data_IF_525557805956
#
_entry.id   IF_525557805956
#
_cell.length_a   1.000
_cell.length_b   1.000
_cell.length_c   1.000
_cell.angle_alpha   90.00
_cell.angle_beta   90.00
_cell.angle_gamma   90.00
#
_symmetry.space_group_name_H-M   'P 1'
#
loop_
_entity.id
_entity.type
_entity.pdbx_description
1 polymer ?
#
# COMPACT_ATOMS: atom_id res chain seq x y z
N UNK A 1 -36.20 7.68 7.72
CA UNK A 1 -34.76 7.01 6.24
C UNK A 1 -34.11 6.21 7.44
N UNK A 2 -34.27 4.70 7.11
CA UNK A 2 -33.68 3.46 7.65
C UNK A 2 -32.60 3.87 7.79
N UNK A 3 -31.59 3.51 8.68
CA UNK A 3 -30.52 4.13 9.17
C UNK A 3 -29.66 3.07 8.41
N UNK A 4 -28.33 3.00 7.39
CA UNK A 4 -28.07 2.26 6.67
C UNK A 4 -26.84 1.76 7.87
N UNK A 5 -26.89 0.58 7.58
CA UNK A 5 -25.69 -0.15 8.93
C UNK A 5 -25.07 -1.33 7.91
N UNK A 6 -24.20 -1.50 8.44
CA UNK A 6 -22.58 -2.13 8.18
C UNK A 6 -22.34 -3.30 8.96
N UNK A 7 -22.04 -4.68 8.22
CA UNK A 7 -22.10 -5.75 8.95
C UNK A 7 -21.10 -6.72 8.96
N UNK A 8 -19.88 -6.89 9.92
CA UNK A 8 -18.56 -8.12 10.23
C UNK A 8 -19.33 -8.81 10.28
N UNK A 9 -19.76 -9.89 9.44
CA UNK A 9 -20.62 -11.12 9.49
C UNK A 9 -20.10 -12.34 10.17
N UNK A 10 -18.69 -12.15 9.98
CA UNK A 10 -17.55 -13.38 10.08
C UNK A 10 -16.88 -13.77 9.10
N UNK A 11 -16.06 -14.85 9.45
CA UNK A 11 -15.80 -15.61 8.00
C UNK A 11 -15.62 -17.00 8.65
N UNK A 12 -14.88 -17.86 7.33
CA UNK A 12 -14.60 -19.37 7.16
C UNK A 12 -13.19 -19.45 6.76
N UNK A 13 -12.45 -20.29 7.59
CA UNK A 13 -11.28 -20.77 6.78
C UNK A 13 -10.90 -22.20 6.89
N UNK A 14 -10.24 -22.76 5.75
CA UNK A 14 -9.48 -24.28 5.15
C UNK A 14 -7.76 -23.45 5.13
N UNK A 15 -6.87 -24.35 6.56
CA UNK A 15 -5.77 -23.90 6.78
C UNK A 15 -5.00 -25.36 5.78
N UNK A 16 -5.33 -26.03 5.04
CA UNK A 16 -5.05 -27.07 4.40
C UNK A 16 -4.71 -26.92 3.22
N UNK A 17 -6.28 -26.30 2.49
CA UNK A 17 -6.32 -25.65 1.35
C UNK A 17 -5.56 -24.57 1.00
N UNK A 18 -5.54 -23.25 1.94
CA UNK A 18 -4.56 -21.89 2.17
C UNK A 18 -5.46 -21.12 2.05
N UNK A 19 -7.30 -21.52 2.60
CA UNK A 19 -8.06 -20.02 2.37
C UNK A 19 -8.87 -19.55 3.17
N UNK A 20 -9.55 -18.17 3.33
CA UNK A 20 -10.55 -18.15 3.91
C UNK A 20 -11.30 -16.94 2.80
N UNK A 21 -12.55 -16.96 3.43
CA UNK A 21 -13.16 -16.43 2.88
C UNK A 21 -14.17 -15.27 3.88
N UNK A 22 -14.68 -14.22 3.53
CA UNK A 22 -14.63 -13.15 4.82
C UNK A 22 -16.27 -12.48 4.97
N UNK A 23 -17.61 -12.25 4.91
CA UNK A 23 -18.70 -12.20 4.98
C UNK A 23 -19.24 -10.70 5.51
N UNK A 24 -19.62 -10.16 4.54
CA UNK A 24 -20.05 -8.67 4.74
C UNK A 24 -21.68 -8.59 4.32
N UNK A 25 -22.57 -7.34 5.07
CA UNK A 25 -23.31 -7.17 4.93
C UNK A 25 -23.74 -5.51 5.05
N UNK A 26 -24.34 -5.04 3.67
CA UNK A 26 -24.83 -3.49 3.85
C UNK A 26 -26.57 -3.66 4.18
N UNK A 27 -27.10 -3.00 5.06
CA UNK A 27 -28.38 -3.02 4.62
C UNK A 27 -28.92 -1.62 4.90
N UNK A 28 -30.06 -1.14 4.22
CA UNK A 28 -30.74 -0.04 3.93
C UNK A 28 -31.67 -0.17 3.04
N UNK A 29 -32.15 0.83 1.82
CA UNK A 29 -33.23 0.67 1.21
C UNK A 29 -32.84 -0.47 0.26
N UNK A 30 -31.55 -0.59 -0.12
CA UNK A 30 -30.61 -1.85 -0.72
C UNK A 30 -30.43 -2.92 0.33
N UNK A 31 -30.78 -4.26 0.41
CA UNK A 31 -29.62 -4.68 1.37
C UNK A 31 -28.58 -5.98 -0.09
N UNK A 32 -27.30 -5.97 0.25
CA UNK A 32 -25.90 -6.19 -0.40
C UNK A 32 -25.72 -6.88 0.71
N UNK A 33 -24.79 -8.44 0.26
CA UNK A 33 -24.06 -9.21 1.02
C UNK A 33 -22.45 -9.30 0.19
N UNK A 34 -21.59 -9.78 0.43
CA UNK A 34 -20.37 -9.49 -0.13
C UNK A 34 -19.82 -10.89 0.92
N UNK A 35 -18.60 -10.98 0.15
CA UNK A 35 -17.64 -12.22 0.08
C UNK A 35 -16.14 -12.59 -0.26
N UNK A 36 -15.60 -11.58 0.70
CA UNK A 36 -14.05 -11.46 0.08
C UNK A 36 -13.53 -12.73 0.18
N UNK A 37 -12.18 -13.03 -0.61
CA UNK A 37 -11.44 -14.31 -0.16
C UNK A 37 -10.05 -14.01 -0.20
N UNK A 38 -9.21 -14.55 0.53
CA UNK A 38 -8.33 -14.76 0.41
C UNK A 38 -7.45 -16.19 0.33
N UNK A 39 -6.53 -16.62 -0.46
CA UNK A 39 -6.01 -17.36 -0.54
C UNK A 39 -3.89 -17.57 -0.39
N UNK A 40 -3.47 -18.41 0.27
CA UNK A 40 -2.16 -18.54 0.72
C UNK A 40 -1.95 -20.24 0.65
N UNK A 41 -0.52 -20.04 0.68
CA UNK A 41 0.03 -21.70 0.79
C UNK A 41 -0.52 -22.49 1.71
N UNK A 42 -1.05 -23.72 2.06
CA UNK A 42 -1.37 -24.69 3.03
C UNK A 42 -0.45 -24.58 3.93
N UNK A 43 -0.90 -24.48 4.96
CA UNK A 43 -0.27 -24.14 6.90
C UNK A 43 -0.48 -25.72 7.41
N UNK A 44 0.87 -26.15 7.07
CA UNK A 44 1.11 -27.25 8.03
C UNK A 44 1.48 -27.34 9.71
N UNK A 45 1.46 -25.96 10.18
CA UNK A 45 1.78 -25.82 11.40
C UNK A 45 0.56 -25.84 12.14
N UNK A 46 0.47 -26.48 13.43
CA UNK A 46 -0.40 -26.29 14.30
C UNK A 46 -0.74 -24.71 15.02
N UNK A 47 -1.64 -24.39 13.99
CA UNK A 47 -1.89 -22.68 15.20
C UNK A 47 -3.24 -22.72 15.92
N UNK A 48 -2.85 -22.34 17.61
CA UNK A 48 -3.75 -22.33 18.55
C UNK A 48 -5.00 -21.79 17.61
N UNK A 49 -6.47 -21.99 17.86
CA UNK A 49 -7.66 -21.79 17.54
C UNK A 49 -8.17 -20.17 17.86
N UNK A 50 -7.40 -19.70 19.38
CA UNK A 50 -7.70 -18.55 19.75
C UNK A 50 -6.74 -17.14 18.86
N UNK A 51 -5.33 -17.66 18.87
CA UNK A 51 -4.58 -17.05 17.53
C UNK A 51 -4.69 -17.01 16.34
N UNK A 52 -5.56 -18.28 15.59
CA UNK A 52 -6.26 -17.72 14.30
C UNK A 52 -7.50 -16.88 14.72
N UNK A 53 -7.90 -17.07 15.78
CA UNK A 53 -9.33 -15.96 15.69
C UNK A 53 -9.25 -14.60 15.79
N UNK A 54 -7.58 -14.21 16.63
CA UNK A 54 -7.38 -12.79 16.65
C UNK A 54 -6.75 -12.02 15.44
N UNK A 55 -6.02 -13.39 14.64
CA UNK A 55 -5.37 -13.50 13.18
C UNK A 55 -7.00 -12.92 11.95
N UNK A 56 -7.97 -13.79 11.51
CA UNK A 56 -9.02 -13.56 11.08
C UNK A 56 -9.98 -12.30 11.71
N UNK A 57 -10.34 -12.13 12.80
CA UNK A 57 -10.83 -10.74 12.98
C UNK A 57 -10.65 -9.67 12.84
N UNK A 58 -9.43 -9.50 12.77
CA UNK A 58 -8.41 -8.21 12.50
C UNK A 58 -8.27 -8.07 10.74
N UNK A 59 -8.18 -8.94 10.13
CA UNK A 59 -8.33 -9.38 8.67
C UNK A 59 -9.97 -9.20 8.48
N UNK A 60 -10.59 -9.45 8.64
CA UNK A 60 -12.10 -9.24 8.83
C UNK A 60 -12.60 -7.69 9.02
N UNK A 61 -11.68 -6.80 9.97
CA UNK A 61 -11.87 -5.67 10.26
C UNK A 61 -11.27 -4.98 8.77
N UNK A 62 -10.22 -5.20 8.90
CA UNK A 62 -9.23 -3.72 7.43
C UNK A 62 -9.69 -4.69 5.96
N UNK A 63 -10.29 -5.85 5.89
CA UNK A 63 -10.84 -6.14 4.26
C UNK A 63 -12.12 -5.59 4.11
N UNK A 64 -12.84 -5.34 5.29
CA UNK A 64 -14.49 -4.99 5.03
C UNK A 64 -14.10 -3.32 4.77
N UNK A 65 -13.53 -2.86 5.45
CA UNK A 65 -13.44 -1.15 4.28
C UNK A 65 -13.77 -0.92 3.06
N UNK A 66 -13.49 -1.84 2.14
CA UNK A 66 -13.65 -1.71 0.70
C UNK A 66 -15.22 -2.16 0.58
N UNK A 67 -15.94 -2.46 1.04
CA UNK A 67 -17.09 -2.68 1.68
C UNK A 67 -17.87 -1.70 1.75
N UNK A 68 -17.63 -0.89 3.06
CA UNK A 68 -18.33 -0.07 4.18
C UNK A 68 -18.43 0.83 3.38
N UNK A 69 -17.07 1.10 2.88
CA UNK A 69 -16.72 2.96 2.00
C UNK A 69 -18.28 3.14 0.67
N UNK A 70 -18.63 2.18 0.31
CA UNK A 70 -19.44 2.26 -0.96
C UNK A 70 -20.85 2.54 -0.23
N UNK A 71 -21.27 2.81 1.11
CA UNK A 71 -22.28 3.84 1.42
C UNK A 71 -21.86 4.46 3.18
N UNK A 72 -20.88 4.24 3.52
CA UNK A 72 -20.14 4.96 4.56
C UNK A 72 -21.06 5.25 6.00
N UNK A 73 -21.84 4.10 6.02
CA UNK A 73 -22.83 4.11 7.43
C UNK A 73 -22.10 4.34 8.88
N UNK A 74 -23.08 4.89 9.24
CA UNK A 74 -22.57 5.16 10.49
C UNK A 74 -22.58 4.12 11.62
N UNK A 75 -23.60 3.33 11.32
CA UNK A 75 -23.64 1.84 12.26
C UNK A 75 -23.08 1.18 11.72
N UNK A 76 -22.02 0.50 12.25
CA UNK A 76 -21.06 -0.46 12.81
C UNK A 76 -21.77 -1.70 12.93
N UNK A 77 -21.89 -2.76 13.01
CA UNK A 77 -22.02 -4.31 13.67
C UNK A 77 -20.74 -5.38 13.31
N UNK A 78 -20.14 -5.13 14.24
CA UNK A 78 -19.35 -6.87 15.02
C UNK A 78 -20.09 -8.15 14.95
N UNK A 79 -20.62 -9.59 14.62
CA UNK A 79 -20.77 -10.57 15.03
C UNK A 79 -20.53 -11.48 15.58
N UNK A 80 -19.28 -11.68 15.19
CA UNK A 80 -18.29 -13.02 15.36
C UNK A 80 -17.24 -12.31 16.50
N UNK A 81 -17.01 -11.22 16.85
CA UNK A 81 -15.93 -10.48 17.81
C UNK A 81 -16.60 -9.34 18.31
N UNK A 82 -15.73 -8.95 19.66
CA UNK A 82 -16.10 -7.53 20.11
C UNK A 82 -14.90 -7.11 20.33
N UNK A 83 -14.74 -5.76 20.23
CA UNK A 83 -13.55 -4.93 20.20
C UNK A 83 -13.68 -4.54 21.77
N UNK A 84 -12.32 -3.98 22.38
CA UNK A 84 -12.19 -3.66 23.43
C UNK A 84 -12.54 -1.89 22.90
N UNK A 85 -12.45 -0.85 24.13
CA UNK A 85 -12.56 0.74 23.65
C UNK A 85 -10.87 1.10 22.76
N UNK A 86 -10.31 0.55 23.30
CA UNK A 86 -8.12 0.91 22.45
C UNK A 86 -8.72 0.28 21.03
N UNK A 87 -8.83 -0.83 21.16
CA UNK A 87 -9.17 -1.66 19.53
C UNK A 87 -10.03 -0.62 18.89
N UNK A 88 -11.46 -0.15 19.17
CA UNK A 88 -12.00 0.78 18.26
C UNK A 88 -11.69 2.00 17.74
N UNK A 89 -10.80 2.86 19.35
CA UNK A 89 -10.10 3.66 18.74
C UNK A 89 -8.87 3.59 17.34
N UNK A 90 -8.47 2.17 17.64
CA UNK A 90 -7.53 2.17 16.46
C UNK A 90 -7.97 1.93 15.20
N UNK A 91 -9.68 1.28 15.16
CA UNK A 91 -9.85 1.11 13.87
C UNK A 91 -10.61 2.33 13.61
N UNK A 92 -11.63 3.06 14.09
CA UNK A 92 -11.69 4.37 14.02
C UNK A 92 -10.63 5.57 13.81
N UNK A 93 -9.06 5.59 13.96
CA UNK A 93 -8.32 6.11 13.20
C UNK A 93 -8.00 5.66 11.88
N UNK A 94 -7.49 4.34 12.03
CA UNK A 94 -7.22 3.57 10.94
C UNK A 94 -8.21 3.52 9.22
N UNK A 95 -9.43 4.14 9.67
CA UNK A 95 -10.85 3.96 8.79
C UNK A 95 -10.93 5.64 8.46
N UNK A 96 -10.61 6.44 9.68
CA UNK A 96 -10.89 7.54 9.51
C UNK A 96 -9.81 8.32 8.69
N UNK A 97 -8.11 8.26 8.89
CA UNK A 97 -6.79 8.63 8.21
C UNK A 97 -6.98 7.47 6.73
N UNK A 98 -6.82 6.46 6.72
CA UNK A 98 -6.82 5.90 6.03
C UNK A 98 -7.31 6.46 4.73
N UNK A 99 -9.01 6.54 4.69
CA UNK A 99 -9.79 6.59 3.61
C UNK A 99 -9.36 8.61 3.72
N UNK A 100 -8.99 9.14 3.85
CA UNK A 100 -8.98 10.62 4.31
C UNK A 100 -9.09 11.29 2.23
N UNK A 101 -8.30 10.51 1.40
CA UNK A 101 -7.84 10.94 -0.17
C UNK A 101 -9.80 10.38 -0.52
N UNK A 102 -10.34 9.31 -0.21
CA UNK A 102 -11.55 8.87 -0.49
C UNK A 102 -12.80 9.82 -0.16
N UNK A 103 -12.42 10.45 1.04
CA UNK A 103 -13.31 11.37 1.54
C UNK A 103 -13.23 12.86 1.43
N UNK A 104 -11.91 13.19 0.80
CA UNK A 104 -11.90 14.47 -0.24
C UNK A 104 -12.28 13.93 -1.38
N UNK A 105 -11.92 13.34 -2.27
CA UNK A 105 -12.40 12.96 -3.67
C UNK A 105 -14.10 12.91 -3.84
N UNK A 106 -14.77 12.53 -2.96
CA UNK A 106 -16.16 12.28 -2.75
C UNK A 106 -17.11 12.93 -1.98
N UNK A 107 -15.65 14.54 -1.13
CA UNK A 107 -16.49 15.26 -0.74
C UNK A 107 -17.74 15.23 0.75
N UNK A 108 -16.90 13.75 1.15
CA UNK A 108 -17.92 13.29 2.39
C UNK A 108 -17.17 14.26 3.97
N UNK A 109 -18.27 14.94 4.43
CA UNK A 109 -17.89 15.16 5.94
C UNK A 109 -17.38 13.90 6.96
N UNK A 110 -15.87 13.15 6.98
CA UNK A 110 -16.15 12.27 7.77
C UNK A 110 -15.67 12.49 9.57
N UNK A 111 -16.02 13.73 9.79
CA UNK A 111 -15.91 14.27 10.90
C UNK A 111 -16.80 13.22 12.26
N UNK A 112 -16.39 12.48 12.96
CA UNK A 112 -17.50 11.49 14.22
C UNK A 112 -18.39 11.02 13.08
N UNK A 113 -17.67 10.38 11.73
CA UNK A 113 -18.87 9.79 10.82
C UNK A 113 -18.23 7.87 11.49
N UNK A 114 -17.04 7.86 11.30
CA UNK A 114 -16.56 6.50 11.83
C UNK A 114 -16.80 5.63 13.42
N UNK A 115 -17.36 4.82 13.97
CA UNK A 115 -17.75 4.79 15.26
C UNK A 115 -17.90 3.32 15.43
N UNK A 116 -16.49 2.72 15.47
CA UNK A 116 -16.61 1.25 15.85
C UNK A 116 -17.24 1.19 16.91
N UNK A 117 -17.91 -0.46 17.08
CA UNK A 117 -18.52 -0.75 18.35
C UNK A 117 -17.58 -0.98 19.81
N UNK A 118 -17.39 -1.07 20.91
CA UNK A 118 -17.06 -1.76 21.50
C UNK A 118 -17.67 -2.29 23.34
N UNK A 119 -17.43 -2.96 23.76
CA UNK A 119 -17.49 -3.76 25.08
C UNK A 119 -16.30 -3.28 26.32
N UNK A 120 -16.53 -2.79 27.35
CA UNK A 120 -16.08 -3.37 28.48
C UNK A 120 -15.11 -4.55 28.87
N UNK A 121 -14.21 -5.47 28.19
CA UNK A 121 -13.32 -6.65 27.90
C UNK A 121 -11.86 -6.49 27.75
N UNK A 122 -11.46 -7.11 28.64
CA UNK A 122 -9.82 -7.29 28.56
C UNK A 122 -9.36 -7.63 27.45
N UNK A 123 -8.54 -6.64 27.11
CA UNK A 123 -7.32 -7.42 26.10
C UNK A 123 -6.46 -8.52 26.61
N UNK A 124 -6.46 -9.72 25.97
CA UNK A 124 -5.81 -10.86 25.79
C UNK A 124 -4.44 -10.70 25.18
N UNK A 125 -3.35 -10.86 25.01
CA UNK A 125 -2.49 -10.87 24.27
C UNK A 125 -1.48 -12.36 23.84
N UNK A 126 -1.98 -13.14 22.94
CA UNK A 126 -1.30 -14.55 22.50
C UNK A 126 0.09 -14.48 22.13
N UNK A 127 0.76 -14.96 22.88
CA UNK A 127 2.36 -15.09 22.57
C UNK A 127 3.06 -16.95 22.09
N UNK A 128 3.35 -16.74 20.96
CA UNK A 128 4.10 -17.84 20.20
C UNK A 128 4.96 -17.71 19.32
N UNK A 129 6.43 -17.72 20.39
CA UNK A 129 7.42 -17.80 19.82
C UNK A 129 7.82 -17.74 18.66
N UNK A 130 8.26 -17.43 17.43
CA UNK A 130 9.08 -17.62 16.50
C UNK A 130 10.62 -17.58 16.21
N UNK A 131 10.44 -18.15 14.89
CA UNK A 131 12.15 -18.01 14.51
C UNK A 131 12.65 -16.40 14.19
N UNK A 132 13.84 -16.16 14.57
CA UNK A 132 14.34 -14.97 14.22
C UNK A 132 14.77 -15.09 12.76
N UNK A 133 13.64 -14.51 11.62
CA UNK A 133 14.09 -14.80 10.57
C UNK A 133 12.95 -13.71 9.76
N UNK A 134 13.32 -12.93 8.61
CA UNK A 134 12.38 -11.74 8.32
C UNK A 134 11.69 -11.73 7.51
N UNK A 135 10.49 -11.64 6.93
CA UNK A 135 9.55 -11.61 5.84
C UNK A 135 9.65 -10.43 5.19
N UNK A 136 10.05 -10.18 3.87
CA UNK A 136 10.64 -8.80 3.27
C UNK A 136 9.05 -8.25 1.92
N UNK A 137 8.51 -7.64 2.48
CA UNK A 137 7.46 -7.58 1.16
C UNK A 137 7.97 -6.76 0.20
N UNK A 138 7.27 -7.44 -1.22
CA UNK A 138 8.49 -7.65 -2.20
C UNK A 138 7.09 -7.18 -4.02
N UNK A 139 6.89 -5.33 -3.80
CA UNK A 139 6.03 -5.06 -4.40
C UNK A 139 6.55 -4.38 -5.86
N UNK A 140 7.71 -4.77 -6.21
CA UNK A 140 8.04 -4.44 -7.69
C UNK A 140 8.92 -3.05 -7.93
N UNK A 141 8.65 -2.57 -6.96
CA UNK A 141 9.45 -1.12 -6.53
C UNK A 141 10.93 -0.78 -6.96
N UNK A 142 11.35 0.06 -7.04
CA UNK A 142 12.64 0.43 -6.76
C UNK A 142 12.82 -0.11 -5.30
N UNK A 143 11.97 0.37 -4.17
CA UNK A 143 12.44 0.42 -2.52
C UNK A 143 12.15 -1.00 -2.01
N UNK A 144 11.19 -1.75 -2.72
CA UNK A 144 11.67 -3.21 -2.05
C UNK A 144 12.79 -4.21 -2.34
N UNK A 145 13.47 -3.91 -3.49
CA UNK A 145 14.81 -4.26 -4.44
C UNK A 145 15.71 -3.68 -3.47
N UNK A 146 15.72 -2.42 -3.30
CA UNK A 146 16.82 -1.65 -2.14
C UNK A 146 16.75 -2.66 -0.74
N UNK A 147 15.88 -2.45 -0.64
CA UNK A 147 15.48 -3.27 0.81
C UNK A 147 15.95 -4.65 0.88
N UNK A 148 15.63 -5.73 0.06
CA UNK A 148 15.64 -7.01 -0.48
C UNK A 148 17.68 -7.38 -0.80
N UNK A 149 18.31 -6.96 -1.17
CA UNK A 149 19.29 -6.18 -1.51
C UNK A 149 20.66 -5.83 -0.10
N UNK A 150 19.67 -4.89 0.48
CA UNK A 150 20.38 -4.54 1.63
C UNK A 150 20.67 -5.43 2.95
N UNK A 151 19.19 -6.05 2.59
CA UNK A 151 19.31 -7.76 3.34
C UNK A 151 20.08 -8.84 3.05
N UNK A 152 20.25 -8.99 1.79
CA UNK A 152 21.18 -9.81 1.50
C UNK A 152 23.14 -9.58 1.28
N UNK A 153 22.88 -8.38 1.25
CA UNK A 153 24.63 -7.69 1.61
C UNK A 153 25.04 -8.08 3.51
N UNK A 154 23.76 -8.04 4.19
CA UNK A 154 23.93 -7.95 5.70
C UNK A 154 24.20 -9.05 6.05
N UNK A 155 23.88 -10.19 5.08
CA UNK A 155 23.61 -11.93 5.33
C UNK A 155 22.57 -12.33 6.38
N UNK A 156 21.21 -11.07 6.32
CA UNK A 156 20.39 -11.63 7.61
C UNK A 156 19.12 -12.56 6.74
N UNK A 157 19.03 -13.32 7.51
CA UNK A 157 18.74 -14.07 6.96
C UNK A 157 17.21 -13.67 6.41
N UNK A 158 16.07 -14.07 5.60
CA UNK A 158 14.94 -13.19 4.97
C UNK A 158 14.38 -14.22 3.64
N UNK A 159 12.91 -14.10 3.94
CA UNK A 159 12.32 -14.98 2.71
C UNK A 159 10.75 -13.56 2.32
N UNK A 160 10.74 -13.60 0.86
CA UNK A 160 9.83 -12.48 0.57
C UNK A 160 8.47 -13.10 0.89
N UNK A 161 7.57 -12.59 0.75
CA UNK A 161 6.39 -12.15 0.54
C UNK A 161 5.42 -11.37 -0.20
N UNK A 162 4.76 -11.86 -1.13
CA UNK A 162 3.77 -10.80 -2.01
C UNK A 162 2.53 -11.01 -1.77
N UNK A 163 2.38 -10.06 -2.38
CA UNK A 163 0.53 -9.97 -1.76
C UNK A 163 0.16 -9.43 -3.44
N UNK A 164 -0.82 -10.54 -3.72
CA UNK A 164 -1.20 -10.43 -5.61
C UNK A 164 0.26 -11.00 -6.25
N UNK A 165 -0.73 -12.04 -7.30
CA UNK A 165 0.23 -12.79 -8.23
C UNK A 165 0.85 -11.45 -9.56
N UNK A 166 1.35 -11.14 -9.40
CA UNK A 166 2.10 -9.81 -10.14
C UNK A 166 3.47 -10.35 -10.79
N UNK A 167 3.64 -10.47 -12.68
CA UNK A 167 4.60 -10.76 -13.15
C UNK A 167 5.71 -9.98 -13.09
N UNK A 168 6.47 -8.69 -12.37
CA UNK A 168 6.88 -8.04 -12.25
C UNK A 168 7.69 -8.26 -10.86
N UNK A 169 7.26 -8.40 -9.61
CA UNK A 169 7.77 -9.03 -8.04
C UNK A 169 7.84 -10.26 -8.43
N UNK A 170 7.56 -11.06 -9.52
CA UNK A 170 8.02 -12.52 -9.50
C UNK A 170 9.63 -12.68 -10.69
N UNK A 171 9.07 -11.97 -11.15
CA UNK A 171 10.77 -11.72 -11.55
C UNK A 171 12.20 -10.95 -10.81
N UNK A 172 11.32 -9.92 -10.09
CA UNK A 172 12.50 -9.60 -9.22
C UNK A 172 12.87 -10.48 -8.18
N UNK A 173 11.92 -10.93 -7.39
CA UNK A 173 12.14 -12.02 -6.69
C UNK A 173 13.24 -13.37 -7.28
N UNK A 174 12.94 -13.55 -8.35
CA UNK A 174 13.83 -15.30 -9.45
C UNK A 174 15.56 -14.22 -9.31
N UNK A 175 15.08 -12.76 -9.44
CA UNK A 175 16.92 -12.10 -9.64
C UNK A 175 16.99 -12.08 -8.06
N UNK A 176 16.49 -11.48 -7.13
CA UNK A 176 17.02 -12.02 -5.85
C UNK A 176 17.34 -13.17 -5.72
N UNK A 177 16.91 -13.92 -5.85
CA UNK A 177 17.39 -16.00 -5.61
C UNK A 177 16.35 -16.78 -4.24
N UNK A 178 15.03 -15.91 -4.52
CA UNK A 178 14.04 -16.19 -3.75
C UNK A 178 12.91 -16.99 -4.09
N UNK A 179 11.98 -17.60 -3.33
CA UNK A 179 10.94 -18.32 -3.88
C UNK A 179 9.83 -17.88 -2.89
N UNK A 180 8.90 -16.89 -3.69
CA UNK A 180 7.91 -15.84 -2.75
C UNK A 180 6.84 -16.81 -2.44
N UNK A 181 6.48 -16.52 -0.90
CA UNK A 181 5.13 -16.79 -0.21
C UNK A 181 3.85 -15.60 -1.05
N UNK A 182 3.03 -16.32 -1.22
CA UNK A 182 1.98 -15.40 -2.35
C UNK A 182 0.99 -15.51 -1.44
N UNK A 183 0.49 -14.38 -1.29
CA UNK A 183 -1.12 -14.27 -0.49
C UNK A 183 -2.24 -13.50 -1.82
N UNK A 184 -3.12 -14.08 -2.06
CA UNK A 184 -3.89 -13.65 -3.13
C UNK A 184 -5.24 -12.62 -2.54
N UNK A 185 -5.63 -12.17 -3.05
CA UNK A 185 -7.00 -11.27 -2.25
C UNK A 185 -7.99 -11.08 -3.93
N UNK A 186 -9.35 -11.51 -3.39
CA UNK A 186 -10.30 -12.08 -4.74
C UNK A 186 -11.33 -10.98 -4.03
N UNK A 187 -11.63 -9.71 -4.53
CA UNK A 187 -12.64 -8.85 -4.32
C UNK A 187 -13.75 -9.53 -4.44
N UNK A 188 -14.85 -9.67 -4.23
CA UNK A 188 -16.47 -9.26 -4.18
C UNK A 188 -16.57 -8.98 -6.02
N UNK A 189 -16.87 -9.88 -7.09
CA UNK A 189 -17.64 -9.08 -8.13
C UNK A 189 -18.30 -7.98 -8.08
N UNK A 190 -19.47 -8.22 -7.13
CA UNK A 190 -20.68 -7.28 -6.75
C UNK A 190 -20.07 -5.75 -6.29
N UNK A 191 -19.11 -5.44 -5.83
CA UNK A 191 -18.33 -4.52 -5.76
C UNK A 191 -18.34 -3.99 -6.78
N UNK A 192 -17.55 -4.29 -7.74
CA UNK A 192 -17.45 -3.64 -9.12
C UNK A 192 -18.91 -2.96 -9.89
N UNK A 193 -19.38 -3.76 -10.04
CA UNK A 193 -21.28 -3.40 -10.02
C UNK A 193 -21.57 -2.26 -9.27
N UNK A 194 -21.46 -2.32 -8.17
CA UNK A 194 -21.82 -1.29 -7.15
C UNK A 194 -21.12 -0.03 -7.52
N UNK A 195 -19.88 0.00 -7.42
CA UNK A 195 -18.97 1.09 -7.93
C UNK A 195 -19.66 1.55 -9.22
N UNK A 196 -20.26 1.00 -10.03
CA UNK A 196 -20.55 2.03 -11.80
C UNK A 196 -22.26 2.65 -11.31
N UNK A 197 -22.55 2.54 -10.17
CA UNK A 197 -23.66 3.07 -9.50
C UNK A 197 -23.23 4.13 -8.94
N UNK A 198 -24.54 5.73 -9.37
CA UNK A 198 -24.43 6.88 -9.36
C UNK A 198 -24.68 6.92 -7.09
N UNK A 199 -25.58 5.61 -6.84
CA UNK A 199 -25.97 6.22 -5.61
C UNK A 199 -25.03 5.28 -4.59
N UNK A 200 -23.64 4.61 -5.04
CA UNK A 200 -22.57 4.46 -4.53
C UNK A 200 -21.39 4.92 -4.51
N UNK A 201 -20.15 5.19 -3.49
CA UNK A 201 -19.25 5.55 -3.59
C UNK A 201 -18.08 4.82 -3.59
N UNK A 202 -17.18 5.49 -4.33
CA UNK A 202 -15.62 4.60 -4.75
C UNK A 202 -14.51 5.76 -4.61
N UNK A 203 -13.47 5.01 -4.60
CA UNK A 203 -12.43 5.14 -4.46
C UNK A 203 -11.46 4.81 -3.51
N UNK A 204 -10.18 5.57 -3.45
CA UNK A 204 -8.91 4.75 -2.64
C UNK A 204 -9.12 4.16 -1.38
N UNK A 205 -8.40 2.98 -1.14
CA UNK A 205 -8.68 2.43 0.47
C UNK A 205 -7.29 2.30 1.15
N UNK A 206 -6.84 2.54 1.92
CA UNK A 206 -5.29 2.22 2.49
C UNK A 206 -4.21 0.74 2.27
N UNK A 207 -4.55 0.42 1.55
CA UNK A 207 -3.53 -1.17 0.55
C UNK A 207 -2.95 -1.25 1.25
N UNK A 208 -2.07 -0.60 1.82
CA UNK A 208 -0.82 -0.52 2.85
C UNK A 208 -1.07 -1.47 4.13
N UNK A 209 -2.11 -0.82 4.43
CA UNK A 209 -2.53 -1.43 5.91
C UNK A 209 -3.03 -2.64 5.83
N UNK A 210 -3.89 -3.04 4.83
CA UNK A 210 -4.47 -4.79 4.38
C UNK A 210 -2.83 -5.47 4.01
N UNK A 211 -1.82 -4.88 3.88
CA UNK A 211 -0.62 -5.70 3.63
C UNK A 211 -0.07 -6.07 4.98
N UNK A 212 -0.03 -4.61 5.63
CA UNK A 212 0.47 -4.80 7.18
C UNK A 212 -0.26 -6.32 7.58
N UNK A 213 -1.75 -5.84 7.91
CA UNK A 213 -2.24 -7.34 8.51
C UNK A 213 -1.78 -8.24 7.93
N UNK A 214 -2.33 -8.83 6.59
CA UNK A 214 -1.39 -10.48 5.77
C UNK A 214 0.02 -10.57 5.90
N UNK A 215 0.72 -8.95 6.41
CA UNK A 215 2.03 -9.82 6.21
C UNK A 215 2.08 -10.18 8.33
N UNK A 216 1.33 -9.85 8.98
CA UNK A 216 1.32 -10.54 10.30
C UNK A 216 0.96 -11.74 9.82
N UNK A 217 -0.35 -12.05 9.46
CA UNK A 217 -1.25 -13.32 8.79
C UNK A 217 0.12 -14.22 8.09
N UNK A 218 0.82 -14.15 7.32
CA UNK A 218 2.00 -14.49 6.76
C UNK A 218 2.95 -15.45 7.93
N UNK A 219 3.10 -14.14 8.76
CA UNK A 219 4.62 -14.51 9.96
C UNK A 219 4.36 -15.57 10.99
N UNK A 220 2.85 -15.00 11.30
CA UNK A 220 2.60 -16.29 12.20
C UNK A 220 2.19 -17.51 11.72
N UNK A 221 1.44 -17.58 10.28
CA UNK A 221 1.54 -19.39 9.80
C UNK A 221 2.71 -19.83 8.89
N UNK A 222 3.71 -18.98 8.65
CA UNK A 222 5.44 -19.50 7.80
C UNK A 222 6.28 -19.17 9.06
N UNK A 223 6.02 -19.24 10.12
CA UNK A 223 6.87 -18.96 11.48
C UNK A 223 8.28 -17.69 11.02
N UNK A 224 7.83 -16.59 11.33
CA UNK A 224 8.63 -15.52 11.26
C UNK A 224 8.91 -14.53 12.23
N UNK A 225 9.74 -14.44 12.90
CA UNK A 225 9.50 -12.95 13.79
C UNK A 225 9.06 -11.50 13.38
N UNK A 226 9.69 -11.18 11.93
CA UNK A 226 9.59 -9.83 11.62
C UNK A 226 8.74 -10.18 10.04
N UNK A 227 8.09 -8.94 10.12
CA UNK A 227 7.55 -8.99 8.32
C UNK A 227 7.99 -7.19 8.39
N UNK A 228 8.73 -6.98 7.14
CA UNK A 228 9.36 -5.59 6.55
C UNK A 228 8.85 -5.29 5.66
N UNK A 229 8.19 -4.18 5.97
CA UNK A 229 8.16 -3.35 4.42
C UNK A 229 9.65 -2.35 4.52
N UNK A 230 8.84 -1.52 3.02
CA UNK A 230 10.34 -0.44 2.34
C UNK A 230 9.56 0.97 2.45
N UNK A 231 8.74 1.27 3.23
CA UNK A 231 7.86 2.41 3.43
C UNK A 231 8.92 3.31 3.82
N UNK A 232 9.02 4.58 2.97
CA UNK A 232 10.20 5.42 3.30
C UNK A 232 9.85 7.29 3.72
N UNK A 233 11.16 7.88 3.98
CA UNK A 233 10.13 9.42 4.72
C UNK A 233 9.11 10.32 4.17
N UNK A 234 9.59 10.09 2.88
CA UNK A 234 8.77 10.97 2.11
C UNK A 234 6.77 10.28 1.75
N UNK A 235 6.91 8.83 2.64
CA UNK A 235 5.60 8.53 2.91
C UNK A 235 4.88 9.44 3.50
N UNK A 236 5.48 10.03 4.51
CA UNK A 236 4.75 10.92 5.82
C UNK A 236 4.21 12.51 5.07
N UNK A 237 4.58 12.54 3.95
CA UNK A 237 4.28 13.85 3.11
C UNK A 237 2.88 14.12 2.57
N UNK A 238 2.22 14.53 3.39
CA UNK A 238 0.54 14.80 2.81
C UNK A 238 0.30 15.72 1.49
N UNK A 239 -0.89 15.26 1.18
CA UNK A 239 -1.21 16.03 0.03
C UNK A 239 -1.98 17.13 0.08
N UNK A 240 -3.14 17.40 0.84
CA UNK A 240 -3.75 18.13 0.87
C UNK A 240 -4.68 18.87 1.86
N UNK A 241 -5.22 19.66 2.71
CA UNK A 241 -5.96 20.36 3.53
C UNK A 241 -7.37 20.05 3.40
N UNK A 242 -8.05 19.46 4.37
CA UNK A 242 -9.55 18.61 4.37
C UNK A 242 -9.92 18.70 5.76
N UNK A 243 -11.21 19.91 5.92
CA UNK A 243 -11.87 19.90 7.04
C UNK A 243 -11.28 20.50 8.20
N UNK A 244 -10.33 20.76 8.30
CA UNK A 244 -9.13 20.67 9.35
C UNK A 244 -7.75 20.16 9.30
N UNK A 245 -7.87 18.73 8.31
CA UNK A 245 -6.95 18.15 8.74
C UNK A 245 -5.79 18.12 7.80
N UNK A 246 -4.66 17.43 7.39
CA UNK A 246 -3.80 16.82 6.49
C UNK A 246 -4.40 15.51 5.61
N UNK A 247 -4.66 15.70 4.83
CA UNK A 247 -4.89 14.03 4.31
C UNK A 247 -3.81 13.72 3.09
N UNK A 248 -3.31 12.68 3.53
CA UNK A 248 -2.05 11.89 3.13
C UNK A 248 -2.90 10.87 2.38
N UNK A 249 -2.61 10.45 0.80
CA UNK A 249 -2.78 9.30 -0.22
C UNK A 249 -2.10 7.99 0.46
N UNK A 250 -0.60 8.24 1.10
CA UNK A 250 -0.03 7.21 1.88
C UNK A 250 0.20 7.06 3.06
N UNK A 251 -0.79 7.48 3.67
CA UNK A 251 -1.28 7.42 5.16
C UNK A 251 -0.94 6.41 6.04
N UNK A 252 -1.42 4.85 5.37
CA UNK A 252 -0.77 3.82 5.76
C UNK A 252 0.59 3.34 5.61
N UNK A 253 1.53 4.52 5.14
CA UNK A 253 2.79 4.03 5.18
C UNK A 253 4.00 4.94 5.59
N UNK A 254 3.03 6.06 6.14
CA UNK A 254 3.64 6.92 7.44
C UNK A 254 4.11 6.41 8.53
N UNK A 255 4.88 6.60 9.15
CA UNK A 255 5.86 6.49 10.24
C UNK A 255 4.40 6.39 11.40
N UNK A 256 3.53 7.73 11.60
CA UNK A 256 2.52 7.42 12.37
C UNK A 256 1.63 6.11 12.20
N UNK A 257 0.98 6.02 10.89
CA UNK A 257 0.82 4.31 10.76
C UNK A 257 1.33 3.20 11.66
N UNK A 258 2.70 3.39 11.29
CA UNK A 258 3.66 2.62 11.57
C UNK A 258 3.69 2.35 12.83
N UNK A 259 3.77 3.25 13.54
CA UNK A 259 4.14 3.27 15.29
C UNK A 259 2.54 2.93 15.84
N UNK A 260 1.42 3.27 15.42
CA UNK A 260 0.04 3.17 15.93
C UNK A 260 -0.44 1.38 15.21
N UNK A 261 0.43 0.93 14.46
CA UNK A 261 0.14 -0.45 13.98
C UNK A 261 0.85 -1.63 14.88
N UNK A 262 2.20 -0.96 15.16
CA UNK A 262 2.93 -1.71 16.25
C UNK A 262 2.37 -1.97 17.52
N UNK A 263 1.90 -0.85 18.29
CA UNK A 263 1.37 -0.84 19.26
C UNK A 263 -0.09 -1.58 19.17
N UNK A 264 -0.66 -1.88 18.18
CA UNK A 264 -1.88 -2.34 17.96
C UNK A 264 -1.41 -3.88 17.99
N UNK A 265 -0.55 -4.50 16.71
CA UNK A 265 -0.59 -5.72 16.50
C UNK A 265 0.11 -6.38 18.23
N UNK A 266 1.04 -5.79 18.69
CA UNK A 266 2.01 -6.14 19.97
C UNK A 266 0.90 -6.32 20.84
N UNK A 267 0.25 -5.45 21.53
CA UNK A 267 -0.94 -5.28 22.57
C UNK A 267 -1.83 -6.70 22.10
N UNK A 268 -2.64 -6.43 20.84
CA UNK A 268 -3.44 -7.09 20.38
C UNK A 268 -3.60 -8.28 19.57
N UNK A 269 -2.53 -8.77 18.98
CA UNK A 269 -2.32 -9.90 18.23
C UNK A 269 -1.36 -10.82 18.54
N UNK A 270 -0.46 -10.26 18.38
CA UNK A 270 1.06 -11.32 19.04
C UNK A 270 2.08 -10.11 19.31
N UNK A 271 2.91 -11.03 20.41
CA UNK A 271 4.07 -9.39 20.59
C UNK A 271 5.10 -10.34 20.21
N UNK A 272 5.28 -11.69 19.48
CA UNK A 272 6.25 -12.18 18.88
C UNK A 272 6.65 -11.76 17.53
N UNK A 273 5.73 -11.46 16.83
CA UNK A 273 6.13 -11.31 15.48
C UNK A 273 6.31 -9.32 15.70
N UNK A 274 7.47 -8.65 15.17
CA UNK A 274 7.35 -7.34 14.84
C UNK A 274 7.46 -6.90 13.20
N UNK A 275 6.14 -5.98 13.41
CA UNK A 275 6.33 -4.69 11.90
C UNK A 275 7.42 -3.86 11.84
N UNK A 276 7.93 -3.42 10.78
CA UNK A 276 8.82 -2.41 10.92
C UNK A 276 8.72 -1.85 9.50
N UNK A 277 9.24 -0.62 9.00
CA UNK A 277 9.92 -0.38 7.40
C UNK A 277 11.55 0.33 7.72
N UNK A 278 12.13 -1.03 6.80
CA UNK A 278 13.46 -0.89 6.89
C UNK A 278 13.79 0.63 6.08
N UNK A 279 13.17 1.43 5.13
CA UNK A 279 14.03 2.49 4.38
C UNK A 279 13.47 3.96 5.31
N UNK A 280 12.73 3.83 6.58
CA UNK A 280 12.09 4.85 7.36
C UNK A 280 12.68 6.13 7.63
N UNK A 281 13.93 5.83 7.38
CA UNK A 281 15.01 7.11 7.74
C UNK A 281 15.39 7.93 6.63
N UNK A 282 15.52 7.41 5.00
CA UNK A 282 15.73 7.77 3.76
C UNK A 282 14.49 7.97 3.02
N UNK A 283 14.73 9.18 1.98
CA UNK A 283 13.79 10.13 1.36
C UNK A 283 13.67 9.14 -0.17
N UNK A 284 12.83 9.54 -0.96
CA UNK A 284 12.85 9.10 -2.18
C UNK A 284 14.22 8.86 -2.78
N UNK A 285 14.72 10.39 -2.81
CA UNK A 285 16.07 10.58 -4.17
C UNK A 285 17.11 9.76 -3.22
N UNK A 286 17.49 9.81 -2.04
CA UNK A 286 18.40 8.92 -1.41
C UNK A 286 18.21 7.32 -1.71
N UNK A 287 17.11 7.10 -1.73
CA UNK A 287 16.26 5.24 -2.16
C UNK A 287 16.99 5.37 -3.57
N UNK A 288 17.01 6.31 -4.17
CA UNK A 288 16.96 6.24 -6.15
C UNK A 288 18.11 5.86 -6.61
N UNK A 289 19.22 7.17 -5.49
CA UNK A 289 20.56 6.92 -5.78
C UNK A 289 21.55 5.46 -5.28
N UNK A 290 21.00 4.86 -3.95
CA UNK A 290 21.13 3.21 -4.02
C UNK A 290 20.36 2.32 -5.28
N UNK A 291 19.16 2.54 -5.35
CA UNK A 291 18.82 2.03 -6.69
C UNK A 291 19.16 1.87 -7.44
N UNK A 292 20.15 3.02 -7.98
CA UNK A 292 21.03 3.54 -9.23
C UNK A 292 22.05 2.31 -9.36
N UNK A 293 22.40 1.57 -8.30
CA UNK A 293 23.54 0.76 -8.36
C UNK A 293 23.38 -0.13 -8.85
N UNK A 294 21.67 -0.95 -8.73
CA UNK A 294 21.45 -2.15 -8.74
C UNK A 294 20.86 -2.21 -10.49
N UNK A 295 21.58 -2.15 -11.22
CA UNK A 295 21.74 -1.88 -12.83
C UNK A 295 21.08 -3.43 -13.14
N UNK A 296 21.34 -4.39 -12.85
CA UNK A 296 20.63 -5.66 -13.00
C UNK A 296 18.89 -6.02 -13.09
N UNK A 297 18.13 -4.59 -12.47
CA UNK A 297 17.05 -4.94 -12.02
C UNK A 297 16.43 -3.95 -13.31
N UNK A 298 17.33 -3.07 -13.48
CA UNK A 298 16.61 -1.94 -14.79
C UNK A 298 15.86 -2.40 -16.38
N UNK A 299 15.97 -3.74 -16.44
CA UNK A 299 15.28 -4.12 -17.20
C UNK A 299 13.90 -5.14 -16.75
N UNK A 300 13.70 -5.34 -15.17
CA UNK A 300 12.41 -6.19 -14.33
C UNK A 300 11.86 -4.33 -13.68
N UNK A 301 12.06 -4.06 -13.34
CA UNK A 301 11.32 -2.97 -12.60
C UNK A 301 10.05 -2.38 -12.91
N UNK A 302 9.18 -2.00 -11.98
CA UNK A 302 8.30 -1.06 -12.25
C UNK A 302 7.36 0.09 -11.20
N UNK A 303 7.99 0.82 -10.57
CA UNK A 303 6.61 1.36 -9.72
C UNK A 303 5.36 2.18 -10.64
N UNK A 304 5.36 1.93 -12.12
CA UNK A 304 3.98 2.25 -13.02
C UNK A 304 2.65 1.92 -11.82
N UNK A 305 2.24 2.79 -11.34
CA UNK A 305 0.65 2.38 -10.59
C UNK A 305 -0.27 1.56 -11.34
N UNK A 306 -0.25 2.00 -12.95
CA UNK A 306 -1.28 1.35 -13.64
C UNK A 306 -0.65 -0.09 -13.96
N UNK A 307 -0.20 -0.75 -13.83
CA UNK A 307 0.38 -1.71 -13.80
C UNK A 307 -0.10 -3.01 -12.50
N UNK A 308 -0.72 -2.31 -11.41
CA UNK A 308 -1.31 -3.16 -10.40
C UNK A 308 -3.17 -2.59 -10.27
N UNK A 309 -3.37 -2.00 -11.30
CA UNK A 309 -4.70 -2.07 -11.15
C UNK A 309 -5.27 -3.39 -11.47
N UNK A 310 -6.66 -3.30 -10.91
CA UNK A 310 -7.50 -5.06 -10.67
C UNK A 310 -7.96 -4.73 -12.85
N UNK A 311 -8.78 -3.29 -12.87
CA UNK A 311 -9.01 -3.65 -13.90
C UNK A 311 -8.48 -2.81 -14.77
N UNK A 312 -6.90 -3.25 -15.16
CA UNK A 312 -6.41 -2.52 -16.28
C UNK A 312 -6.77 -1.94 -18.07
N UNK A 313 -6.61 -0.60 -18.05
CA UNK A 313 -6.86 -0.08 -19.19
C UNK A 313 -6.22 -0.98 -20.18
N UNK A 314 -6.65 -1.44 -21.52
CA UNK A 314 -5.97 -2.16 -22.53
C UNK A 314 -4.60 -1.56 -22.89
N UNK A 315 -4.51 0.31 -23.01
CA UNK A 315 -3.32 0.97 -23.80
C UNK A 315 -1.79 0.36 -22.55
N UNK A 316 -2.17 -0.42 -21.38
CA UNK A 316 -1.06 -0.11 -20.67
C UNK A 316 -0.41 -2.00 -21.22
N UNK A 317 -1.68 -2.89 -21.77
CA UNK A 317 -1.33 -4.13 -22.06
C UNK A 317 0.09 -4.71 -22.42
N UNK A 318 1.03 -5.41 -21.16
CA UNK A 318 2.34 -5.49 -21.44
C UNK A 318 3.79 -4.72 -21.64
N UNK A 319 3.19 -3.50 -20.99
CA UNK A 319 3.93 -2.08 -21.11
C UNK A 319 4.64 -1.99 -19.36
N UNK A 320 5.48 -1.90 -19.00
CA UNK A 320 5.96 -1.92 -17.62
C UNK A 320 5.89 -0.26 -17.68
N UNK A 321 6.33 0.27 -18.12
CA UNK A 321 6.20 2.05 -17.66
C UNK A 321 5.42 2.54 -19.04
N UNK A 322 4.24 3.64 -18.59
CA UNK A 322 2.99 4.24 -19.56
C UNK A 322 3.74 5.61 -19.79
N UNK A 323 4.82 6.18 -18.90
CA UNK A 323 5.61 7.39 -19.20
C UNK A 323 4.17 8.58 -19.70
N UNK A 324 3.31 8.48 -19.11
CA UNK A 324 2.31 9.60 -18.86
C UNK A 324 1.59 9.78 -17.65
N UNK A 325 1.87 8.98 -16.32
CA UNK A 325 1.62 9.19 -14.82
C UNK A 325 2.33 9.51 -13.96
N UNK A 326 1.99 11.09 -13.15
CA UNK A 326 2.95 11.02 -11.93
C UNK A 326 4.09 10.64 -11.70
N UNK A 327 3.60 9.36 -11.42
CA UNK A 327 4.60 8.11 -10.82
C UNK A 327 5.87 7.47 -12.28
N UNK A 328 5.46 7.37 -13.24
CA UNK A 328 6.43 7.61 -13.92
C UNK A 328 7.08 8.64 -14.41
N UNK A 329 7.02 9.63 -14.37
CA UNK A 329 7.27 11.37 -14.55
C UNK A 329 8.27 11.60 -12.87
N UNK A 330 7.66 11.46 -11.72
CA UNK A 330 8.82 11.65 -11.31
C UNK A 330 9.76 10.38 -10.57
N UNK A 331 9.45 8.94 -10.96
CA UNK A 331 11.29 8.00 -11.23
C UNK A 331 11.93 8.49 -11.90
N UNK A 332 11.11 8.84 -12.75
CA UNK A 332 12.19 9.26 -14.39
C UNK A 332 13.31 10.35 -13.55
N UNK A 333 12.38 11.75 -13.53
CA UNK A 333 13.37 12.53 -12.56
C UNK A 333 14.17 12.00 -11.59
N UNK A 334 13.72 11.43 -10.90
CA UNK A 334 14.93 11.03 -9.92
C UNK A 334 16.34 9.85 -10.42
N UNK A 335 15.72 9.18 -11.47
CA UNK A 335 17.00 8.54 -11.88
C UNK A 335 17.83 8.94 -12.84
N UNK A 336 17.36 10.39 -13.46
CA UNK A 336 17.99 11.25 -14.55
C UNK A 336 19.54 11.95 -13.59
N UNK A 337 19.27 11.78 -12.20
CA UNK A 337 20.23 12.44 -11.44
C UNK A 337 21.41 11.41 -11.57
N UNK A 338 21.28 10.36 -11.88
CA UNK A 338 21.68 9.05 -11.36
C UNK A 338 22.19 8.10 -12.69
N UNK A 339 21.82 8.26 -13.80
CA UNK A 339 21.51 7.50 -15.03
C UNK A 339 21.80 7.87 -15.88
N UNK A 340 22.95 7.68 -16.86
CA UNK A 340 23.07 8.36 -18.12
C UNK A 340 21.60 8.33 -19.07
N UNK A 341 21.60 9.33 -19.76
CA UNK A 341 20.09 9.64 -20.60
C UNK A 341 19.89 8.69 -21.56
N UNK A 342 20.59 8.06 -22.35
CA UNK A 342 20.39 6.53 -22.97
C UNK A 342 20.22 5.46 -22.35
N UNK A 343 20.59 5.15 -20.70
CA UNK A 343 19.99 4.03 -20.62
C UNK A 343 18.89 4.48 -19.75
N UNK A 344 18.64 5.28 -19.14
CA UNK A 344 17.30 5.55 -18.67
C UNK A 344 16.17 5.66 -19.55
N UNK A 345 16.50 6.25 -20.91
CA UNK A 345 15.51 6.21 -22.12
C UNK A 345 14.96 4.58 -22.51
N UNK A 346 16.33 3.72 -22.42
CA UNK A 346 16.27 2.27 -22.60
C UNK A 346 15.21 1.50 -21.39
N UNK A 347 14.90 2.24 -19.82
CA UNK A 347 14.37 1.92 -18.82
C UNK A 347 12.71 1.84 -19.29
N UNK A 348 12.36 3.25 -19.76
CA UNK A 348 11.42 4.01 -19.99
C UNK A 348 10.92 3.67 -20.99
N UNK A 349 11.39 3.52 -22.47
CA UNK A 349 11.31 3.63 -23.99
C UNK A 349 10.85 4.60 -24.25
N UNK A 350 11.14 5.77 -23.63
CA UNK A 350 11.33 6.91 -24.53
C UNK A 350 12.05 8.02 -23.27
N UNK A 351 12.16 9.09 -23.78
CA UNK A 351 12.85 10.47 -23.18
C UNK A 351 11.07 11.18 -22.80
N UNK A 352 10.99 11.21 -21.21
CA UNK A 352 9.74 11.40 -20.82
C UNK A 352 10.49 13.66 -20.73
N UNK A 353 11.43 13.81 -20.71
CA UNK A 353 11.60 15.55 -20.70
C UNK A 353 11.57 16.01 -21.88
N UNK A 354 11.77 15.06 -23.08
CA UNK A 354 10.68 16.03 -24.20
C UNK A 354 9.48 15.96 -24.25
N UNK A 355 8.51 15.58 -23.77
CA UNK A 355 7.02 14.91 -23.36
C UNK A 355 6.59 16.29 -23.24
N UNK A 356 6.06 17.06 -23.71
CA UNK A 356 5.63 18.85 -23.54
C UNK A 356 4.15 18.60 -22.93
N UNK A 357 3.19 17.46 -23.25
CA UNK A 357 2.23 17.38 -22.71
C UNK A 357 2.23 16.89 -20.78
N UNK A 358 3.39 16.85 -20.53
CA UNK A 358 3.67 16.71 -19.29
C UNK A 358 4.21 17.61 -18.77
N UNK A 359 3.91 18.70 -19.12
CA UNK A 359 4.68 19.93 -18.53
C UNK A 359 3.89 20.23 -17.49
N UNK A 360 2.19 20.14 -17.30
CA UNK A 360 1.30 20.50 -16.41
C UNK A 360 1.58 19.61 -15.01
N UNK A 361 1.71 18.41 -15.08
CA UNK A 361 2.33 17.16 -14.41
C UNK A 361 3.24 17.82 -14.11
N UNK A 362 4.76 18.11 -14.23
CA UNK A 362 5.90 18.54 -13.97
C UNK A 362 5.61 19.79 -13.12
N UNK A 363 5.16 20.98 -13.10
CA UNK A 363 4.31 21.78 -12.33
C UNK A 363 4.04 21.20 -10.97
N UNK A 364 3.15 20.36 -10.86
CA UNK A 364 2.45 20.06 -9.81
C UNK A 364 3.70 18.87 -8.88
N UNK A 365 4.38 18.25 -9.65
CA UNK A 365 5.64 17.30 -9.07
C UNK A 365 6.85 18.28 -8.46
N UNK A 366 7.00 19.48 -8.90
CA UNK A 366 7.80 20.10 -8.09
C UNK A 366 7.23 21.45 -7.40
N UNK A 367 6.05 21.69 -6.74
CA UNK A 367 5.19 22.04 -6.23
C UNK A 367 4.94 23.59 -6.80
N UNK A 368 5.09 23.77 -8.37
CA UNK A 368 4.53 25.46 -8.88
C UNK A 368 3.62 25.34 -8.76
N UNK A 369 2.61 24.33 -8.95
CA UNK A 369 1.41 24.36 -9.41
C UNK A 369 0.21 23.36 -8.41
N UNK A 370 -1.26 23.76 -8.01
CA UNK A 370 -1.61 22.65 -7.48
C UNK A 370 -1.07 22.09 -6.00
N UNK A 371 -1.50 21.00 -5.94
CA UNK A 371 -0.62 20.05 -4.58
C UNK A 371 -0.08 18.67 -5.32
N UNK A 372 0.58 18.42 -4.38
CA UNK A 372 1.17 16.73 -4.64
C UNK A 372 -0.02 15.66 -5.09
N UNK A 373 0.57 14.86 -6.38
CA UNK A 373 -0.56 14.13 -6.80
C UNK A 373 -1.02 13.28 -5.88
N UNK A 374 -2.26 12.77 -6.12
CA UNK A 374 -2.81 11.30 -5.30
C UNK A 374 -2.29 10.32 -5.82
N UNK A 375 -0.67 10.21 -5.37
CA UNK A 375 -0.28 8.87 -6.56
C UNK A 375 0.80 8.55 -5.42
N UNK A 376 1.57 7.67 -5.45
CA UNK A 376 2.59 6.84 -4.31
C UNK A 376 4.10 7.86 -4.61
N UNK A 377 3.93 9.22 -4.94
CA UNK A 377 5.24 9.87 -5.29
C UNK A 377 5.54 10.49 -4.05
N UNK A 378 6.90 10.66 -4.57
CA UNK A 378 7.74 11.67 -2.97
C UNK A 378 7.24 13.29 -3.18
N UNK A 379 8.61 13.89 -2.91
CA UNK A 379 8.23 15.09 -1.89
C UNK A 379 8.63 16.39 -3.77
N UNK A 380 7.70 17.54 -3.47
CA UNK A 380 8.96 18.65 -4.59
C UNK A 380 10.02 18.62 -4.19
N UNK A 381 10.57 19.00 -2.93
CA UNK A 381 11.82 19.02 -2.69
C UNK A 381 12.74 17.74 -3.25
N UNK A 382 12.64 17.17 -3.01
CA UNK A 382 12.81 15.60 -3.69
C UNK A 382 13.15 15.84 -5.30
N UNK A 383 11.96 16.11 -6.06
CA UNK A 383 11.97 16.42 -7.28
C UNK A 383 12.66 17.23 -8.01
N UNK A 384 12.96 18.47 -7.17
CA UNK A 384 13.77 19.78 -7.81
C UNK A 384 15.47 19.43 -7.58
N UNK A 385 15.41 18.71 -6.77
CA UNK A 385 16.81 17.97 -6.17
C UNK A 385 17.90 17.15 -7.08
N UNK A 386 16.64 16.23 -8.03
CA UNK A 386 16.43 15.25 -8.73
C UNK A 386 17.59 16.58 -9.96
N UNK A 387 16.23 17.58 -10.69
CA UNK A 387 16.21 18.31 -11.66
C UNK A 387 17.02 19.14 -11.18
N UNK A 388 17.71 19.56 -10.75
CA UNK A 388 18.80 20.45 -10.50
C UNK A 388 20.16 19.66 -10.80
N UNK A 389 20.16 18.18 -9.98
CA UNK A 389 21.44 17.15 -10.76
C UNK A 389 21.71 17.23 -12.02
N UNK A 390 20.41 16.86 -12.62
CA UNK A 390 19.93 16.30 -13.83
C UNK A 390 20.31 17.38 -15.04
N UNK A 391 20.03 18.70 -14.36
CA UNK A 391 20.40 19.89 -15.31
C UNK A 391 21.58 20.20 -15.44
N UNK A 392 23.06 19.84 -14.67
CA UNK A 392 24.40 19.62 -14.53
C UNK A 392 25.02 18.68 -15.52
N UNK A 393 24.38 18.00 -15.57
CA UNK A 393 25.05 16.52 -16.53
C UNK A 393 25.18 17.13 -18.33
N UNK A 394 24.14 18.02 -18.52
CA UNK A 394 24.77 18.73 -20.05
C UNK A 394 23.30 17.44 -20.99
N UNK A 395 22.98 16.17 -20.46
CA UNK A 395 22.52 15.39 -21.31
C UNK A 395 21.09 15.59 -22.18
N UNK A 396 20.23 16.68 -21.57
CA UNK A 396 19.14 16.88 -21.07
C UNK A 396 18.76 18.61 -21.54
N UNK A 397 19.54 19.47 -21.62
CA UNK A 397 20.01 21.27 -22.14
C UNK A 397 18.81 21.47 -23.42
N UNK A 398 18.22 20.38 -24.40
CA UNK A 398 17.37 20.31 -25.19
C UNK A 398 16.06 19.94 -25.13
N UNK A 399 16.10 19.24 -23.94
CA UNK A 399 14.37 18.63 -23.79
C UNK A 399 13.55 19.57 -23.10
N UNK A 400 12.48 19.51 -23.78
CA UNK A 400 11.08 20.83 -23.33
C UNK A 400 11.16 21.13 -21.52
N UNK A 401 10.59 19.58 -21.12
CA UNK A 401 10.49 20.05 -19.45
C UNK A 401 11.89 20.61 -19.43
N UNK A 402 13.02 20.06 -19.43
CA UNK A 402 14.50 20.76 -18.61
C UNK A 402 14.32 22.11 -19.12
N UNK A 403 14.33 22.22 -20.20
CA UNK A 403 13.92 23.97 -20.45
C UNK A 403 13.64 24.84 -19.45
N UNK A 404 11.91 23.92 -19.20
CA UNK A 404 11.20 25.22 -18.60
C UNK A 404 11.70 24.85 -17.29
N UNK A 405 11.95 23.53 -16.40
CA UNK A 405 12.81 24.28 -15.07
C UNK A 405 14.56 24.83 -14.95
N UNK A 406 14.51 25.15 -16.07
CA UNK A 406 16.01 26.07 -16.21
C UNK A 406 15.75 27.47 -15.90
N UNK A 407 14.17 27.88 -16.49
CA UNK A 407 13.81 29.32 -16.55
C UNK A 407 13.04 29.65 -15.21
N UNK A 408 12.83 28.28 -14.23
CA UNK A 408 12.39 28.65 -13.12
C UNK A 408 13.01 29.43 -11.91
#
# INVERSE_FOLDING_TARGET
MNSIQFTFKGYTYDLEKGQASFDYSVEGEESHQFVEKIYFPSVEAEIPEQFLKKIFDNLSLILGISYWKLYCPKQIIIQKNSLNREQADFWNKVYTKGLGEFFYKNKIDYRGLIKFPYEVNAASVISIPRKTRSLVLLGGGKDSIVTSEKFKEMEKPFDILMIGEHAIPLKIAKIIGKIPIVIKTELDTKLFELNQRQDTYNGHVPVSAIYAFLGIMAAAFYDYSEVVVSNEKSANFGNVNYLGEEINHQWSKSEEFERLFQDYSQKFITPDVEYSSYLRELDEFEITEIFSKYNKYFTVFSSCNRNFKINSDDRNKGKRWCGECPKCLFVFILLSAFIPKQELIGIFGKNLFEDEKLLPLLKETIGVSGFKPFECVGTPQEAKKALEIASKRDEYKEDSLMKFYERL
#
